data_IF_855171774532
#
_entry.id   IF_855171774532
#
_cell.length_a   1.000
_cell.length_b   1.000
_cell.length_c   1.000
_cell.angle_alpha   90.00
_cell.angle_beta   90.00
_cell.angle_gamma   90.00
#
_symmetry.space_group_name_H-M   'P 1'
#
loop_
_entity.id
_entity.type
_entity.pdbx_description
1 polymer ?
#
# COMPACT_ATOMS: atom_id res chain seq x y z
N UNK A 1 52.37 -21.01 -30.99
CA UNK A 1 53.48 -20.33 -31.13
C UNK A 1 53.10 -18.94 -31.75
N UNK A 2 52.56 -19.07 -32.90
CA UNK A 2 52.41 -17.57 -33.67
C UNK A 2 51.30 -16.76 -33.02
N UNK A 3 50.46 -17.44 -31.93
CA UNK A 3 49.40 -16.82 -31.44
C UNK A 3 49.85 -15.81 -30.11
N UNK A 4 50.88 -16.87 -29.23
CA UNK A 4 51.41 -16.40 -28.33
C UNK A 4 52.18 -14.88 -28.71
N UNK A 5 52.83 -15.33 -29.53
CA UNK A 5 54.09 -13.98 -30.37
C UNK A 5 52.90 -12.39 -30.72
N UNK A 6 51.83 -13.24 -31.25
CA UNK A 6 51.09 -11.70 -31.50
C UNK A 6 50.30 -11.75 -30.22
N UNK A 7 49.80 -11.96 -29.22
CA UNK A 7 49.73 -11.51 -28.17
C UNK A 7 50.61 -11.02 -27.11
N UNK A 8 51.65 -11.16 -27.26
CA UNK A 8 52.90 -10.33 -26.45
C UNK A 8 52.69 -8.73 -27.35
N UNK A 9 52.99 -8.78 -28.52
CA UNK A 9 52.88 -8.09 -29.46
C UNK A 9 51.79 -6.99 -28.76
N UNK A 10 50.97 -7.33 -28.41
CA UNK A 10 49.96 -6.06 -28.24
C UNK A 10 50.03 -6.01 -26.81
N UNK A 11 50.57 -7.20 -25.72
CA UNK A 11 50.67 -6.47 -24.26
C UNK A 11 51.54 -5.68 -24.24
N UNK A 12 52.76 -5.79 -25.30
CA UNK A 12 54.12 -4.73 -25.21
C UNK A 12 54.00 -3.72 -25.85
N UNK A 13 52.78 -2.99 -26.32
CA UNK A 13 52.67 -1.73 -27.36
C UNK A 13 51.97 -1.31 -26.21
N UNK A 14 53.26 0.25 -26.94
CA UNK A 14 52.96 1.58 -25.31
C UNK A 14 51.71 1.94 -25.14
N UNK A 15 50.37 1.46 -26.36
CA UNK A 15 48.93 2.33 -25.72
C UNK A 15 48.39 1.09 -24.94
N UNK A 16 48.81 -0.43 -24.65
CA UNK A 16 48.07 -1.19 -23.96
C UNK A 16 49.13 -0.92 -22.57
N UNK A 17 50.13 -0.69 -22.23
CA UNK A 17 51.23 -0.66 -21.15
C UNK A 17 50.16 0.94 -20.46
N UNK A 18 50.09 1.92 -21.76
CA UNK A 18 49.44 3.29 -21.46
C UNK A 18 47.78 2.89 -19.95
N UNK A 19 47.41 2.20 -21.19
CA UNK A 19 45.63 2.32 -20.52
C UNK A 19 45.79 1.34 -19.37
N UNK A 20 46.80 0.22 -19.62
CA UNK A 20 46.91 -0.49 -17.90
C UNK A 20 47.45 0.18 -16.22
N UNK A 21 48.45 1.32 -17.21
CA UNK A 21 48.53 2.06 -15.45
C UNK A 21 47.79 3.02 -15.37
N UNK A 22 46.50 2.99 -16.20
CA UNK A 22 45.67 4.11 -16.03
C UNK A 22 44.50 3.22 -15.21
N UNK A 23 44.08 1.93 -15.80
CA UNK A 23 43.27 0.87 -15.47
C UNK A 23 43.15 0.67 -14.30
N UNK A 24 42.32 1.09 -12.98
CA UNK A 24 41.75 0.71 -11.60
C UNK A 24 40.26 0.13 -12.05
N UNK A 25 40.28 -0.97 -11.61
CA UNK A 25 39.16 -1.88 -11.16
C UNK A 25 38.47 -1.26 -9.73
N UNK A 26 38.76 -0.70 -8.43
CA UNK A 26 38.29 -0.73 -7.56
C UNK A 26 37.59 1.07 -8.31
N UNK A 27 38.41 1.82 -8.88
CA UNK A 27 37.91 3.42 -9.46
C UNK A 27 36.51 2.64 -10.39
N UNK A 28 36.62 2.14 -11.37
CA UNK A 28 35.97 2.01 -12.10
C UNK A 28 34.54 1.14 -11.40
N UNK A 29 34.66 0.22 -10.75
CA UNK A 29 33.57 -0.02 -10.05
C UNK A 29 32.95 1.31 -9.22
N UNK A 30 33.74 2.21 -8.49
CA UNK A 30 33.09 3.15 -7.56
C UNK A 30 32.45 4.35 -8.51
N UNK A 31 33.00 4.45 -9.59
CA UNK A 31 31.77 5.66 -10.91
C UNK A 31 30.96 4.80 -11.16
N UNK A 32 30.51 3.33 -11.47
CA UNK A 32 29.49 2.84 -12.00
C UNK A 32 28.38 2.93 -10.91
N UNK A 33 29.12 2.33 -9.81
CA UNK A 33 28.11 2.09 -8.40
C UNK A 33 27.92 3.77 -8.00
N UNK A 34 28.44 4.65 -8.25
CA UNK A 34 28.44 5.70 -7.72
C UNK A 34 26.83 6.43 -8.57
N UNK A 35 26.95 6.23 -9.91
CA UNK A 35 26.18 6.89 -10.96
C UNK A 35 24.67 6.03 -10.73
N UNK A 36 24.81 4.36 -10.03
CA UNK A 36 23.90 3.66 -9.79
C UNK A 36 22.86 4.55 -8.51
N UNK A 37 23.89 4.39 -7.74
CA UNK A 37 23.36 5.60 -6.64
C UNK A 37 22.78 7.17 -6.62
N UNK A 38 23.23 7.49 -7.85
CA UNK A 38 22.72 8.81 -7.82
C UNK A 38 21.31 8.90 -8.55
N UNK A 39 21.09 7.87 -9.56
CA UNK A 39 20.01 7.97 -10.26
C UNK A 39 18.75 7.13 -8.97
N UNK A 40 19.29 6.52 -8.39
CA UNK A 40 18.62 5.88 -6.86
C UNK A 40 17.97 7.25 -6.10
N UNK A 41 19.13 7.92 -5.51
CA UNK A 41 18.81 8.70 -4.93
C UNK A 41 17.61 10.06 -5.39
N UNK A 42 18.30 10.39 -6.91
CA UNK A 42 16.71 10.93 -7.99
C UNK A 42 15.60 10.53 -8.01
N UNK A 43 15.45 9.10 -7.61
CA UNK A 43 14.24 8.78 -7.95
C UNK A 43 13.62 8.65 -6.30
N UNK A 44 14.19 7.88 -5.26
CA UNK A 44 13.42 8.26 -4.31
C UNK A 44 12.79 9.80 -3.84
N UNK A 45 14.05 10.75 -4.27
CA UNK A 45 13.70 11.92 -3.86
C UNK A 45 12.67 12.76 -4.61
N UNK A 46 12.70 12.26 -5.76
CA UNK A 46 10.85 12.80 -6.45
C UNK A 46 10.25 12.14 -6.42
N UNK A 47 9.76 10.90 -5.80
CA UNK A 47 8.65 10.29 -5.25
C UNK A 47 8.42 10.23 -4.21
N UNK A 48 9.26 10.98 -3.03
CA UNK A 48 9.16 11.84 -1.65
C UNK A 48 8.49 13.35 -2.03
N UNK A 49 9.04 14.04 -3.01
CA UNK A 49 8.40 15.40 -2.89
C UNK A 49 7.16 14.62 -3.96
N UNK A 50 6.70 14.15 -4.79
CA UNK A 50 5.56 14.61 -5.64
C UNK A 50 4.49 13.08 -5.03
N UNK A 51 4.78 12.18 -4.22
CA UNK A 51 4.54 10.85 -4.11
C UNK A 51 4.89 9.83 -5.20
N UNK A 52 3.97 8.89 -4.81
CA UNK A 52 4.50 7.09 -5.28
C UNK A 52 3.82 7.25 -6.61
N UNK A 53 3.05 7.91 -7.27
CA UNK A 53 2.83 8.18 -8.54
C UNK A 53 3.68 8.91 -9.60
N UNK A 54 4.74 9.59 -9.25
CA UNK A 54 6.25 10.28 -9.65
C UNK A 54 6.45 9.68 -10.82
N UNK A 55 6.89 9.97 -11.74
CA UNK A 55 7.60 9.87 -12.67
C UNK A 55 8.94 10.19 -12.52
N UNK A 56 9.30 8.85 -11.87
CA UNK A 56 11.28 9.22 -10.93
C UNK A 56 12.06 8.31 -11.84
N UNK A 57 11.45 7.75 -13.10
CA UNK A 57 12.58 7.01 -14.15
C UNK A 57 12.90 7.40 -14.66
N UNK A 58 14.88 7.40 -14.96
CA UNK A 58 15.39 8.20 -15.67
C UNK A 58 15.85 7.87 -16.95
N UNK A 59 15.18 7.08 -17.96
CA UNK A 59 15.99 6.65 -18.74
C UNK A 59 14.74 7.19 -20.20
N UNK A 60 14.13 7.72 -19.53
CA UNK A 60 12.70 7.97 -21.13
C UNK A 60 11.69 7.33 -20.86
N UNK A 61 10.78 7.79 -21.36
CA UNK A 61 9.28 7.63 -21.37
C UNK A 61 9.26 5.84 -22.45
N UNK A 62 9.55 6.09 -23.30
CA UNK A 62 9.70 4.91 -24.12
C UNK A 62 10.33 3.68 -23.23
N UNK A 63 11.50 3.94 -22.76
CA UNK A 63 11.92 2.46 -21.99
C UNK A 63 10.97 2.14 -20.84
N UNK A 64 10.52 3.30 -19.75
CA UNK A 64 9.59 3.14 -19.28
C UNK A 64 8.69 2.18 -19.33
N UNK A 65 7.70 2.12 -20.55
CA UNK A 65 6.44 1.68 -21.15
C UNK A 65 7.11 0.12 -21.27
N UNK A 66 8.18 0.38 -21.92
CA UNK A 66 8.73 -1.09 -21.92
C UNK A 66 9.28 -2.10 -21.15
N UNK A 67 9.23 -1.34 -20.26
CA UNK A 67 10.03 -2.23 -18.81
C UNK A 67 8.65 -2.64 -18.03
N UNK A 68 7.92 -1.80 -17.75
CA UNK A 68 6.32 -1.78 -17.24
C UNK A 68 5.44 -3.17 -17.71
N UNK A 69 5.91 -2.84 -19.30
CA UNK A 69 5.54 -4.09 -20.06
C UNK A 69 5.76 -5.21 -19.88
N UNK A 70 7.66 -5.54 -19.86
CA UNK A 70 8.15 -6.62 -19.46
C UNK A 70 8.04 -6.95 -18.22
N UNK A 71 8.26 -5.93 -17.28
CA UNK A 71 8.41 -6.73 -15.36
C UNK A 71 6.87 -6.77 -14.81
N UNK A 72 6.05 -5.67 -15.37
CA UNK A 72 4.50 -5.80 -14.53
C UNK A 72 4.77 -4.55 -13.40
N UNK A 73 5.68 -3.90 -13.33
CA UNK A 73 6.16 -2.85 -12.06
C UNK A 73 4.78 -1.86 -12.80
N UNK A 74 4.46 -0.89 -11.76
CA UNK A 74 3.65 -0.11 -11.73
C UNK A 74 3.85 1.74 -11.72
N UNK A 75 4.39 1.07 -10.39
CA UNK A 75 5.43 2.75 -9.85
C UNK A 75 6.93 2.81 -10.34
N UNK A 76 6.76 4.03 -11.08
CA UNK A 76 8.29 4.24 -11.90
C UNK A 76 9.67 4.07 -11.15
N UNK A 77 9.18 4.58 -9.22
CA UNK A 77 10.65 3.91 -8.58
C UNK A 77 10.94 2.44 -8.46
N UNK A 78 9.87 1.56 -8.54
CA UNK A 78 10.28 -0.41 -8.55
C UNK A 78 11.05 -0.23 -10.24
N UNK A 79 10.38 0.41 -11.17
CA UNK A 79 11.26 0.21 -12.58
C UNK A 79 12.45 0.54 -12.28
N UNK A 80 12.84 1.60 -11.62
CA UNK A 80 14.37 2.26 -12.19
C UNK A 80 15.25 1.54 -11.08
N UNK A 81 14.71 1.02 -10.32
CA UNK A 81 15.56 0.46 -8.89
C UNK A 81 15.95 -0.77 -10.00
N UNK A 82 14.75 -1.75 -10.37
CA UNK A 82 15.04 -2.97 -11.68
C UNK A 82 15.88 -2.85 -12.71
N UNK A 83 15.66 -1.50 -13.38
CA UNK A 83 16.91 -0.97 -14.36
C UNK A 83 18.14 -0.96 -13.78
N UNK A 84 18.52 -0.48 -12.84
CA UNK A 84 19.89 -0.20 -11.65
C UNK A 84 19.85 -1.51 -11.79
N UNK A 85 19.62 -2.43 -11.27
CA UNK A 85 19.70 -3.92 -10.93
C UNK A 85 20.25 -4.72 -12.40
N UNK A 86 19.94 -4.51 -13.22
CA UNK A 86 19.74 -4.61 -14.89
C UNK A 86 21.14 -4.64 -15.48
N UNK A 87 21.38 -2.94 -15.10
CA UNK A 87 22.56 -2.53 -15.57
C UNK A 87 23.64 -2.96 -15.12
N UNK A 88 23.78 -3.29 -13.92
CA UNK A 88 25.05 -4.01 -13.05
C UNK A 88 25.64 -5.06 -14.35
N UNK A 89 24.92 -5.87 -14.87
CA UNK A 89 24.85 -6.81 -15.27
C UNK A 89 25.19 -6.99 -17.23
N UNK A 90 25.10 -5.60 -17.45
CA UNK A 90 25.18 -5.40 -18.92
C UNK A 90 26.47 -5.96 -19.21
N UNK A 91 26.75 -6.06 -20.91
CA UNK A 91 28.42 -6.48 -21.24
C UNK A 91 28.77 -6.00 -21.83
N UNK A 92 28.37 -3.94 -21.78
CA UNK A 92 29.76 -2.87 -21.74
C UNK A 92 29.65 -2.49 -20.12
N UNK A 93 29.44 -2.74 -18.74
CA UNK A 93 29.37 -2.42 -17.83
C UNK A 93 30.08 -3.62 -17.08
N UNK A 94 29.49 -4.55 -16.96
CA UNK A 94 30.24 -5.89 -15.96
C UNK A 94 31.57 -6.21 -16.33
N UNK A 95 32.30 -6.52 -14.99
CA UNK A 95 33.45 -7.20 -15.60
C UNK A 95 34.00 -7.77 -14.55
N UNK A 96 34.03 -9.29 -14.76
CA UNK A 96 34.68 -10.70 -14.10
C UNK A 96 34.83 -10.32 -13.16
N UNK A 97 35.93 -9.79 -13.09
CA UNK A 97 36.89 -10.10 -11.83
C UNK A 97 36.29 -8.56 -10.48
N UNK A 98 34.83 -8.26 -10.82
CA UNK A 98 34.16 -7.54 -9.94
C UNK A 98 33.14 -8.20 -9.46
N UNK A 99 32.88 -9.52 -9.92
CA UNK A 99 31.57 -10.09 -9.47
C UNK A 99 30.96 -10.22 -8.16
N UNK A 100 31.51 -9.93 -7.09
CA UNK A 100 31.16 -10.12 -5.58
C UNK A 100 30.76 -7.84 -5.18
N UNK A 101 31.83 -7.33 -6.47
CA UNK A 101 31.14 -6.22 -5.93
C UNK A 101 30.49 -5.77 -6.46
N UNK A 102 29.57 -6.17 -8.16
CA UNK A 102 28.35 -5.79 -8.64
C UNK A 102 27.40 -6.53 -7.83
N UNK A 103 27.24 -8.05 -7.03
CA UNK A 103 26.29 -8.38 -6.38
C UNK A 103 26.24 -7.52 -5.17
N UNK A 104 27.35 -7.66 -4.21
CA UNK A 104 27.63 -6.63 -3.11
C UNK A 104 26.37 -4.92 -3.46
N UNK A 105 26.76 -4.57 -4.50
CA UNK A 105 25.85 -2.91 -4.91
C UNK A 105 24.68 -3.38 -5.24
N UNK A 106 24.12 -4.55 -5.80
CA UNK A 106 22.71 -5.14 -6.06
C UNK A 106 22.27 -5.12 -4.95
N UNK A 107 22.70 -6.07 -4.11
CA UNK A 107 21.83 -5.73 -2.85
C UNK A 107 21.96 -4.45 -1.72
N UNK A 108 22.56 -3.97 -1.89
CA UNK A 108 22.73 -2.78 -1.45
C UNK A 108 21.83 -1.61 -2.16
N UNK A 109 21.82 -1.88 -2.98
CA UNK A 109 20.61 -0.80 -4.02
C UNK A 109 19.06 -1.54 -3.46
N UNK A 110 18.87 -2.78 -3.48
CA UNK A 110 17.85 -3.29 -2.67
C UNK A 110 17.42 -3.20 -1.33
N UNK A 111 18.77 -3.11 -0.66
CA UNK A 111 18.76 -3.12 0.80
C UNK A 111 18.05 -1.26 1.40
N UNK A 112 18.84 -0.26 0.41
CA UNK A 112 18.05 0.98 0.17
C UNK A 112 17.02 1.68 0.10
N UNK A 113 16.32 0.96 -1.11
CA UNK A 113 15.01 0.78 -0.98
C UNK A 113 14.14 0.52 0.25
N UNK A 114 14.32 -0.41 0.10
CA UNK A 114 13.73 -1.46 1.69
C UNK A 114 13.48 -0.52 2.39
N UNK A 115 14.86 -0.31 2.68
CA UNK A 115 15.08 1.17 4.08
C UNK A 115 14.22 2.56 4.07
N UNK A 116 14.09 2.85 2.85
CA UNK A 116 13.27 3.85 2.14
C UNK A 116 11.79 3.95 2.23
N UNK A 117 11.53 2.63 1.91
CA UNK A 117 9.90 1.77 2.37
C UNK A 117 9.64 1.82 3.53
N UNK A 118 10.60 1.46 4.43
CA UNK A 118 10.25 1.41 5.78
C UNK A 118 10.44 2.47 6.80
N UNK A 119 11.32 3.39 6.12
CA UNK A 119 11.48 4.55 7.07
C UNK A 119 9.62 5.49 6.57
N UNK A 120 9.61 5.55 4.91
CA UNK A 120 8.44 5.90 5.08
C UNK A 120 6.86 5.26 5.67
N UNK A 121 7.11 3.92 5.75
CA UNK A 121 5.92 3.48 6.69
C UNK A 121 5.71 3.55 7.91
N UNK A 122 6.84 3.85 8.58
CA UNK A 122 6.96 4.30 9.73
C UNK A 122 6.30 6.15 10.32
N UNK A 123 6.08 6.24 9.16
CA UNK A 123 5.97 7.72 9.27
C UNK A 123 6.76 8.78 9.57
N UNK A 124 8.41 8.30 9.82
CA UNK A 124 9.64 9.09 9.59
C UNK A 124 9.85 10.17 9.01
N UNK A 125 9.09 9.63 7.75
CA UNK A 125 9.54 10.06 6.19
C UNK A 125 8.53 11.12 5.95
N UNK A 126 8.45 12.09 5.87
CA UNK A 126 7.03 13.12 4.84
C UNK A 126 7.15 12.98 3.64
N UNK A 127 5.84 12.70 2.90
CA UNK A 127 6.27 12.86 1.43
C UNK A 127 5.23 14.08 1.08
N UNK A 128 5.77 14.85 0.15
CA UNK A 128 4.93 15.95 -0.46
C UNK A 128 5.84 17.28 -0.32
N UNK A 129 6.15 18.34 -0.87
CA UNK A 129 6.98 19.59 -0.89
C UNK A 129 5.89 20.20 0.20
N UNK A 130 6.52 20.69 1.46
CA UNK A 130 5.82 22.39 2.05
C UNK A 130 6.37 23.22 0.58
N UNK A 131 4.86 24.20 0.61
CA UNK A 131 4.42 25.24 0.29
C UNK A 131 6.16 26.24 0.93
N UNK A 132 7.12 26.43 0.24
CA UNK A 132 7.47 27.69 0.52
C UNK A 132 7.11 29.22 0.67
N UNK A 133 6.66 30.00 2.05
CA UNK A 133 5.70 30.62 1.75
C UNK A 133 7.17 31.78 1.02
N UNK A 134 5.83 32.49 -0.08
CA UNK A 134 6.58 33.46 -0.61
C UNK A 134 6.69 34.33 0.30
N UNK A 135 8.02 35.26 0.16
CA UNK A 135 7.90 36.42 0.94
C UNK A 135 6.37 37.78 0.47
N UNK A 136 6.19 38.20 1.71
CA UNK A 136 4.68 39.08 1.39
C UNK A 136 5.45 40.19 0.54
N UNK A 137 4.73 39.77 -1.17
CA UNK A 137 5.28 40.77 -2.34
C UNK A 137 4.93 42.31 -1.72
N UNK A 138 6.26 42.94 -1.16
CA UNK A 138 5.85 44.47 -1.12
C UNK A 138 5.02 45.20 -2.25
N UNK A 139 3.77 45.69 -2.64
CA UNK A 139 3.32 46.58 -3.47
C UNK A 139 4.34 47.46 -3.67
N UNK A 140 5.47 47.56 -4.55
CA UNK A 140 5.37 48.55 -4.93
C UNK A 140 5.28 49.39 -6.41
N UNK A 141 4.90 49.85 -5.92
CA UNK A 141 4.67 51.17 -7.71
C UNK A 141 5.64 51.13 -8.41
N UNK A 142 5.72 51.02 -9.63
CA UNK A 142 6.30 51.79 -10.86
C UNK A 142 6.00 51.42 -11.80
N UNK A 143 5.16 51.96 -12.54
CA UNK A 143 4.96 51.97 -14.18
C UNK A 143 6.38 51.66 -14.81
N UNK A 144 5.93 50.52 -16.23
CA UNK A 144 6.58 50.70 -17.34
C UNK A 144 6.01 49.86 -18.22
N UNK A 145 5.39 50.06 -18.99
CA UNK A 145 4.98 49.33 -20.08
C UNK A 145 6.25 48.85 -21.07
N UNK A 146 6.86 47.25 -21.60
CA UNK A 146 6.49 47.23 -22.91
C UNK A 146 6.44 45.60 -23.16
N UNK A 147 6.33 45.11 -24.00
CA UNK A 147 6.66 43.84 -25.18
C UNK A 147 6.25 41.93 -24.54
N UNK A 148 4.97 41.85 -25.84
CA UNK A 148 4.42 41.21 -26.31
C UNK A 148 5.47 39.99 -26.45
N UNK A 149 4.91 38.58 -26.54
CA UNK A 149 5.61 37.10 -26.95
C UNK A 149 6.40 36.45 -26.57
N UNK A 150 6.22 35.52 -25.60
CA UNK A 150 6.14 34.08 -25.95
C UNK A 150 6.02 33.27 -25.51
N UNK A 151 6.18 31.71 -25.64
CA UNK A 151 4.77 31.06 -25.90
C UNK A 151 4.40 29.86 -24.71
N UNK A 152 2.77 29.47 -24.78
CA UNK A 152 2.30 28.34 -24.02
C UNK A 152 2.81 27.70 -23.87
N UNK A 153 3.51 26.90 -22.98
CA UNK A 153 4.16 25.70 -22.71
C UNK A 153 3.45 25.04 -21.72
N UNK A 154 2.18 23.76 -22.20
CA UNK A 154 1.72 23.51 -21.41
C UNK A 154 2.69 22.52 -20.07
N UNK A 155 2.51 23.92 -19.14
CA UNK A 155 2.98 23.26 -17.91
C UNK A 155 1.92 22.37 -17.00
N UNK A 156 1.98 20.95 -17.56
CA UNK A 156 1.56 19.59 -16.78
C UNK A 156 1.50 20.49 -15.39
N UNK A 157 0.53 20.65 -14.47
CA UNK A 157 0.51 20.72 -13.60
C UNK A 157 1.10 20.27 -12.28
N UNK A 158 2.13 19.66 -12.12
CA UNK A 158 2.58 19.13 -10.99
C UNK A 158 2.14 19.08 -9.04
N UNK A 159 0.97 17.98 -9.21
CA UNK A 159 0.39 18.14 -7.80
C UNK A 159 1.35 18.75 -6.57
N UNK A 160 1.91 19.49 -6.64
CA UNK A 160 2.24 19.54 -4.99
C UNK A 160 1.40 19.36 -4.06
N UNK A 161 1.68 17.91 -3.84
CA UNK A 161 0.75 17.43 -2.24
C UNK A 161 1.27 18.17 -1.23
N UNK A 162 0.52 18.50 -0.26
CA UNK A 162 0.65 18.89 1.19
C UNK A 162 1.67 17.88 1.91
N UNK A 163 2.55 18.34 2.73
CA UNK A 163 3.12 17.14 3.22
C UNK A 163 2.55 16.03 4.14
N UNK A 164 2.42 14.86 3.88
CA UNK A 164 1.88 14.03 4.12
C UNK A 164 2.82 12.35 4.71
N UNK A 165 2.36 11.43 5.12
CA UNK A 165 2.85 10.28 5.84
C UNK A 165 1.97 9.75 4.91
N UNK A 166 2.81 8.99 4.19
CA UNK A 166 2.24 7.44 3.17
C UNK A 166 1.70 7.08 3.57
N UNK A 167 2.20 6.36 5.14
CA UNK A 167 0.99 5.39 5.69
C UNK A 167 0.13 5.51 6.03
N UNK A 168 -0.56 6.79 5.98
CA UNK A 168 -1.91 6.69 5.86
C UNK A 168 -2.67 6.06 5.19
N UNK A 169 -2.43 6.40 3.53
CA UNK A 169 -3.06 6.74 2.56
C UNK A 169 -3.07 5.00 1.97
N UNK A 170 -4.38 4.60 1.89
CA UNK A 170 -4.38 3.27 1.74
C UNK A 170 -3.66 2.64 0.54
N UNK A 171 -3.83 3.46 -0.86
CA UNK A 171 -4.03 3.01 -2.28
C UNK A 171 -1.99 3.17 -2.18
N UNK A 172 -1.60 3.91 -1.39
CA UNK A 172 0.31 3.63 -1.70
C UNK A 172 0.49 2.66 -0.47
N UNK A 173 -0.19 2.49 0.24
CA UNK A 173 0.38 1.23 1.60
C UNK A 173 0.02 -0.20 0.41
N UNK A 174 -0.80 -0.32 -0.07
CA UNK A 174 -1.08 -1.58 -0.98
C UNK A 174 -0.61 -1.61 -2.43
N UNK A 175 -0.12 -0.32 -3.12
CA UNK A 175 0.51 -0.15 -4.28
C UNK A 175 1.68 -0.82 -3.94
N UNK A 176 2.64 -0.26 -2.96
CA UNK A 176 3.75 -0.39 -2.81
C UNK A 176 4.08 -1.73 -2.05
N UNK A 177 3.08 -2.61 -1.32
CA UNK A 177 3.38 -3.65 -0.55
C UNK A 177 3.16 -5.03 -1.72
N UNK A 178 2.65 -4.53 -2.98
CA UNK A 178 2.32 -5.00 -4.04
C UNK A 178 3.80 -5.55 -4.97
N UNK A 179 4.20 -3.88 -5.20
CA UNK A 179 5.38 -4.21 -5.78
C UNK A 179 6.63 -4.55 -5.10
N UNK A 180 6.58 -4.30 -4.05
CA UNK A 180 7.85 -5.28 -3.13
C UNK A 180 7.46 -6.75 -2.91
N UNK A 181 6.56 -7.34 -3.16
CA UNK A 181 6.13 -8.27 -3.50
C UNK A 181 6.47 -8.74 -4.88
N UNK A 182 6.38 -8.35 -5.73
CA UNK A 182 6.68 -8.47 -7.17
C UNK A 182 8.19 -8.40 -7.50
N UNK A 183 9.04 -7.55 -6.47
CA UNK A 183 10.48 -7.34 -6.29
C UNK A 183 10.96 -8.05 -5.84
N UNK A 184 10.34 -8.74 -4.85
CA UNK A 184 10.89 -10.59 -4.00
C UNK A 184 11.13 -11.70 -5.07
N UNK A 185 9.83 -11.69 -5.98
CA UNK A 185 9.58 -12.79 -6.68
C UNK A 185 10.45 -12.08 -8.05
N UNK A 186 11.02 -11.42 -8.17
CA UNK A 186 12.21 -11.20 -9.70
C UNK A 186 13.23 -11.31 -8.97
N UNK A 187 13.71 -10.97 -7.78
CA UNK A 187 15.28 -10.78 -7.16
C UNK A 187 15.10 -12.44 -7.02
N UNK A 188 14.08 -13.54 -7.03
CA UNK A 188 14.45 -14.48 -6.28
C UNK A 188 14.08 -15.88 -7.65
N UNK A 189 13.83 -15.53 -8.75
CA UNK A 189 13.67 -16.03 -9.91
C UNK A 189 14.14 -15.59 -11.01
N UNK A 190 14.41 -14.07 -11.63
CA UNK A 190 14.76 -14.15 -13.06
C UNK A 190 16.17 -12.96 -13.05
N UNK A 191 16.12 -12.55 -11.66
CA UNK A 191 17.33 -11.53 -11.39
C UNK A 191 18.27 -12.49 -11.45
N UNK A 192 18.13 -13.98 -10.45
CA UNK A 192 19.34 -14.78 -10.38
C UNK A 192 19.93 -14.97 -11.54
N UNK A 193 18.69 -15.56 -13.12
CA UNK A 193 18.80 -15.53 -14.30
C UNK A 193 20.12 -14.76 -14.76
N UNK A 194 19.50 -13.20 -14.48
CA UNK A 194 20.43 -12.55 -15.07
C UNK A 194 21.78 -12.61 -14.90
N UNK A 195 22.26 -12.45 -13.43
CA UNK A 195 23.27 -12.68 -12.76
C UNK A 195 24.41 -13.97 -13.53
N UNK A 196 23.70 -14.55 -13.48
CA UNK A 196 24.11 -16.28 -13.91
C UNK A 196 24.53 -15.96 -15.66
N UNK A 197 23.89 -15.58 -16.27
CA UNK A 197 24.34 -15.50 -17.43
C UNK A 197 25.19 -14.50 -18.24
N UNK A 198 25.52 -13.46 -16.95
CA UNK A 198 26.79 -12.80 -17.14
C UNK A 198 27.80 -13.10 -16.34
N UNK A 199 27.78 -13.84 -15.58
CA UNK A 199 29.09 -14.27 -14.86
C UNK A 199 29.56 -15.83 -14.99
N UNK A 200 28.93 -16.64 -15.41
CA UNK A 200 29.25 -17.66 -16.37
C UNK A 200 30.01 -17.60 -17.36
N UNK A 201 30.91 -18.24 -17.65
CA UNK A 201 31.58 -18.80 -18.86
C UNK A 201 31.37 -20.22 -19.58
N UNK A 202 31.80 -20.35 -20.76
CA UNK A 202 31.75 -21.92 -21.74
C UNK A 202 32.74 -22.57 -20.60
N UNK A 203 33.64 -22.07 -20.00
CA UNK A 203 35.03 -22.78 -19.62
C UNK A 203 34.18 -23.42 -17.77
N UNK A 204 33.26 -22.67 -17.75
CA UNK A 204 33.18 -23.43 -16.18
C UNK A 204 32.31 -24.80 -16.58
N UNK A 205 32.75 -25.72 -15.26
CA UNK A 205 32.11 -27.34 -15.14
C UNK A 205 30.63 -26.74 -14.68
N UNK A 206 29.84 -27.64 -14.93
CA UNK A 206 28.33 -27.94 -14.03
C UNK A 206 28.64 -27.70 -12.97
N UNK A 207 29.19 -28.46 -12.21
CA UNK A 207 29.30 -28.03 -10.56
C UNK A 207 29.82 -26.78 -10.72
N UNK A 208 30.48 -26.12 -11.04
CA UNK A 208 30.91 -24.78 -10.76
C UNK A 208 29.95 -23.65 -11.22
N UNK A 209 29.16 -23.98 -11.98
CA UNK A 209 27.70 -23.21 -12.45
C UNK A 209 26.84 -23.69 -11.10
N UNK A 210 26.59 -24.52 -10.32
CA UNK A 210 25.40 -25.08 -9.83
C UNK A 210 26.22 -24.53 -8.13
N UNK A 211 27.26 -24.35 -7.76
CA UNK A 211 27.93 -23.90 -6.88
C UNK A 211 27.39 -22.17 -6.64
N UNK A 212 27.89 -21.72 -8.06
CA UNK A 212 27.61 -20.51 -8.35
C UNK A 212 26.22 -19.91 -8.23
N UNK A 213 25.29 -20.82 -8.66
CA UNK A 213 23.89 -20.59 -8.72
C UNK A 213 23.57 -20.50 -7.06
N UNK A 214 24.02 -21.41 -6.47
CA UNK A 214 23.58 -21.87 -5.00
C UNK A 214 23.60 -19.95 -4.31
N UNK A 215 25.09 -20.02 -3.99
CA UNK A 215 24.92 -18.61 -3.59
C UNK A 215 24.65 -17.46 -3.78
N UNK A 216 24.37 -17.19 -5.07
CA UNK A 216 23.50 -15.98 -5.79
C UNK A 216 22.11 -16.11 -4.91
N UNK A 217 21.55 -17.22 -5.28
CA UNK A 217 20.04 -17.50 -4.41
C UNK A 217 20.45 -17.07 -3.20
N UNK A 218 21.38 -17.79 -2.67
CA UNK A 218 21.19 -17.30 -0.93
C UNK A 218 21.62 -16.10 -0.42
N UNK A 219 22.40 -15.48 -1.13
CA UNK A 219 22.84 -14.08 -1.16
C UNK A 219 21.47 -13.07 -1.77
N UNK A 220 20.82 -13.44 -2.98
CA UNK A 220 19.46 -12.59 -3.09
C UNK A 220 18.18 -12.95 -1.85
N UNK A 221 18.16 -14.59 -1.57
CA UNK A 221 17.11 -14.55 -0.66
C UNK A 221 17.52 -14.06 1.08
N UNK A 222 18.47 -13.76 1.24
CA UNK A 222 18.91 -12.94 2.62
C UNK A 222 18.65 -11.36 2.25
N UNK A 223 18.78 -11.03 0.89
CA UNK A 223 18.42 -9.44 1.37
C UNK A 223 16.92 -9.15 0.88
N UNK A 224 16.22 -10.33 0.38
CA UNK A 224 14.54 -10.37 0.05
C UNK A 224 13.78 -10.44 1.29
N UNK A 225 14.33 -11.27 2.39
CA UNK A 225 14.02 -12.04 3.53
C UNK A 225 12.95 -10.36 4.35
N UNK A 226 14.15 -9.40 4.38
CA UNK A 226 13.43 -8.23 4.58
C UNK A 226 11.96 -7.31 4.25
N UNK A 227 11.80 -8.06 3.16
CA UNK A 227 10.42 -7.52 2.09
C UNK A 227 8.94 -8.14 2.80
N UNK A 228 9.09 -9.08 3.05
CA UNK A 228 8.37 -10.05 3.50
C UNK A 228 7.42 -9.89 4.92
N UNK A 229 8.43 -9.55 5.96
CA UNK A 229 7.59 -8.93 7.27
C UNK A 229 7.02 -7.14 6.83
N UNK A 230 7.70 -6.40 5.79
CA UNK A 230 6.76 -5.13 5.26
C UNK A 230 5.56 -5.71 4.68
N UNK A 231 5.88 -6.06 3.92
CA UNK A 231 4.07 -6.45 3.54
C UNK A 231 3.37 -7.05 4.11
N UNK A 232 3.47 -7.85 4.88
CA UNK A 232 2.65 -8.43 6.18
C UNK A 232 2.33 -7.43 7.26
N UNK A 233 3.14 -6.12 7.53
CA UNK A 233 3.07 -5.22 8.19
C UNK A 233 2.29 -4.49 7.51
N UNK A 234 1.97 -3.79 6.45
CA UNK A 234 1.48 -3.20 5.28
C UNK A 234 -0.03 -3.80 5.16
N UNK A 235 -0.49 -4.98 5.23
CA UNK A 235 -1.75 -5.35 5.41
C UNK A 235 -1.97 -5.81 6.30
N UNK A 236 -1.83 -6.34 7.30
CA UNK A 236 -2.31 -6.95 8.46
C UNK A 236 -2.38 -5.81 9.77
N UNK A 237 -1.27 -4.62 9.68
CA UNK A 237 -1.60 -3.84 10.42
C UNK A 237 -1.84 -2.20 9.94
N UNK A 238 -1.25 -1.47 8.80
CA UNK A 238 -1.59 -0.61 8.67
C UNK A 238 -3.05 -0.59 7.67
N UNK A 239 -3.05 -1.23 6.52
CA UNK A 239 -4.30 -1.10 5.93
C UNK A 239 -5.76 -1.59 6.62
N UNK A 240 -5.09 -2.75 7.40
CA UNK A 240 -6.61 -3.35 8.95
C UNK A 240 -7.18 -1.79 9.52
N UNK A 241 -5.75 -1.11 10.27
CA UNK A 241 -6.22 0.02 10.55
C UNK A 241 -7.00 1.24 9.97
N UNK A 242 -6.56 1.68 8.66
CA UNK A 242 -7.25 2.67 8.17
C UNK A 242 -8.54 1.84 7.41
N UNK A 243 -8.47 1.14 7.36
CA UNK A 243 -10.36 0.60 7.03
C UNK A 243 -11.43 0.45 8.13
N UNK A 244 -10.54 0.33 9.50
CA UNK A 244 -11.34 0.12 10.43
C UNK A 244 -11.97 1.47 10.80
N UNK A 245 -10.88 2.33 10.55
CA UNK A 245 -11.13 4.02 10.31
C UNK A 245 -12.12 4.37 10.03
N UNK A 246 -12.08 4.40 8.28
CA UNK A 246 -13.63 4.34 7.21
C UNK A 246 -14.47 3.88 7.72
N UNK A 247 -14.34 2.43 7.94
CA UNK A 247 -15.77 1.84 8.51
C UNK A 247 -16.47 1.63 9.52
N UNK A 248 -15.34 2.37 10.63
CA UNK A 248 -16.28 2.99 11.85
C UNK A 248 -17.09 4.22 11.81
N UNK A 249 -16.78 5.21 10.51
CA UNK A 249 -17.48 6.53 10.59
C UNK A 249 -18.84 6.72 10.63
N UNK A 250 -19.47 5.53 9.98
CA UNK A 250 -21.02 5.50 9.65
C UNK A 250 -21.42 5.43 11.60
N UNK A 251 -20.81 4.73 11.80
CA UNK A 251 -21.26 4.05 13.26
C UNK A 251 -21.60 4.77 14.58
N UNK A 252 -21.49 6.37 13.96
CA UNK A 252 -21.46 7.72 14.59
C UNK A 252 -23.62 7.74 14.38
N UNK A 253 -24.16 7.27 13.62
CA UNK A 253 -25.56 7.30 13.13
C UNK A 253 -26.33 6.50 14.00
N UNK A 254 -25.59 5.49 14.74
CA UNK A 254 -26.17 4.86 15.68
C UNK A 254 -26.99 5.60 16.94
N UNK A 255 -26.43 6.44 17.19
CA UNK A 255 -27.25 7.33 18.13
C UNK A 255 -28.81 8.09 17.52
N UNK A 256 -28.67 8.13 16.25
CA UNK A 256 -29.72 8.87 16.04
C UNK A 256 -30.85 7.99 15.69
N UNK A 257 -30.78 6.96 15.27
CA UNK A 257 -31.64 5.46 15.19
C UNK A 257 -33.39 5.99 16.68
N UNK A 258 -33.06 6.30 17.59
CA UNK A 258 -34.04 6.57 18.67
C UNK A 258 -35.00 7.75 18.23
N UNK A 259 -33.88 8.68 18.08
CA UNK A 259 -34.67 9.59 17.42
C UNK A 259 -35.62 9.67 16.77
N UNK A 260 -35.68 8.64 15.72
CA UNK A 260 -36.33 8.47 14.29
C UNK A 260 -37.77 7.90 14.66
N UNK A 261 -38.01 7.39 15.66
CA UNK A 261 -39.15 6.88 16.67
C UNK A 261 -39.92 6.98 17.46
N UNK A 262 -38.82 8.02 18.32
CA UNK A 262 -39.15 8.64 19.40
C UNK A 262 -40.49 9.71 19.34
N UNK A 263 -41.81 9.91 20.18
CA UNK A 263 -42.82 10.57 19.68
C UNK A 263 -42.95 10.77 18.22
N UNK A 264 -42.50 9.46 16.87
CA UNK A 264 -42.97 10.25 16.19
C UNK A 264 -44.24 9.06 15.74
N UNK A 265 -45.53 9.38 14.95
CA UNK A 265 -46.62 7.97 14.78
C UNK A 265 -45.29 7.49 13.27
N UNK A 266 -44.34 7.27 13.47
CA UNK A 266 -43.77 6.19 12.10
C UNK A 266 -44.36 5.19 12.59
N UNK A 267 -44.97 4.17 11.32
CA UNK A 267 -44.98 2.78 11.87
C UNK A 267 -43.74 1.92 11.72
N UNK A 268 -43.69 0.70 12.25
CA UNK A 268 -42.97 -0.24 12.61
C UNK A 268 -41.94 0.08 11.07
N UNK A 269 -40.64 -0.04 11.34
CA UNK A 269 -39.50 -0.14 10.39
C UNK A 269 -39.66 -1.74 9.65
N UNK A 270 -39.58 -1.88 7.91
CA UNK A 270 -39.46 -2.67 7.63
C UNK A 270 -38.26 -2.93 6.39
N UNK A 271 -36.97 -2.06 6.89
CA UNK A 271 -35.59 -1.76 6.03
C UNK A 271 -34.67 -1.44 6.88
N UNK A 272 -33.47 -1.83 6.77
CA UNK A 272 -32.69 -1.30 7.35
C UNK A 272 -32.09 -0.04 7.63
N UNK A 273 -31.70 0.69 8.18
CA UNK A 273 -31.58 1.83 8.32
C UNK A 273 -30.15 2.46 7.42
N UNK A 274 -30.34 3.85 6.77
CA UNK A 274 -29.86 3.66 5.33
C UNK A 274 -27.92 4.08 5.65
N UNK A 275 -27.59 3.97 6.71
CA UNK A 275 -26.09 4.33 7.48
C UNK A 275 -25.57 2.69 7.18
N UNK A 276 -26.08 1.74 7.44
CA UNK A 276 -25.62 0.01 7.71
C UNK A 276 -24.76 -0.39 6.34
N UNK A 277 -25.57 -0.38 5.11
CA UNK A 277 -24.62 -0.77 3.77
C UNK A 277 -23.81 0.12 3.54
N UNK A 278 -22.99 1.12 4.02
CA UNK A 278 -22.11 2.33 3.94
C UNK A 278 -20.68 1.60 5.08
N UNK A 279 -21.22 1.09 5.92
CA UNK A 279 -20.34 0.57 6.87
C UNK A 279 -19.35 -0.13 6.14
N UNK A 280 -19.05 -1.32 5.67
CA UNK A 280 -18.63 -1.93 5.00
C UNK A 280 -18.16 -1.85 3.84
N UNK A 281 -18.88 -0.78 2.70
CA UNK A 281 -18.72 -0.17 1.72
C UNK A 281 -17.06 0.22 1.18
N UNK A 282 -16.40 1.00 2.10
CA UNK A 282 -14.78 1.07 1.97
C UNK A 282 -13.77 -0.01 2.06
N UNK A 283 -14.29 -1.55 3.31
CA UNK A 283 -13.95 -2.62 2.48
C UNK A 283 -13.53 -3.33 1.54
N UNK A 284 -15.40 -2.94 0.83
CA UNK A 284 -15.67 -3.94 -0.50
C UNK A 284 -15.44 -3.42 -1.45
N UNK A 285 -14.78 -1.77 -1.66
CA UNK A 285 -14.59 -1.60 -2.65
C UNK A 285 -13.05 -1.49 -2.99
N UNK A 286 -12.11 -1.43 -1.68
CA UNK A 286 -10.69 -1.66 -1.36
C UNK A 286 -10.65 -3.42 -2.00
N UNK A 287 -10.99 -4.43 -1.34
CA UNK A 287 -11.26 -5.57 -1.73
C UNK A 287 -11.35 -5.76 -3.39
N UNK A 288 -12.25 -5.32 -3.62
CA UNK A 288 -12.32 -5.04 -5.28
C UNK A 288 -10.59 -4.98 -6.26
N UNK A 289 -10.77 -3.51 -5.90
CA UNK A 289 -9.80 -2.90 -6.95
C UNK A 289 -8.27 -3.78 -6.12
N UNK A 290 -8.17 -4.44 -5.19
CA UNK A 290 -6.75 -5.00 -4.46
C UNK A 290 -6.85 -6.66 -5.46
N UNK A 291 -7.90 -6.96 -5.01
CA UNK A 291 -8.20 -8.24 -5.40
C UNK A 291 -7.12 -9.39 -6.25
N UNK A 292 -6.61 -9.02 -7.21
CA UNK A 292 -5.36 -9.29 -8.07
C UNK A 292 -3.99 -9.20 -7.50
N UNK A 293 -4.15 -7.98 -6.73
CA UNK A 293 -2.90 -7.57 -6.23
C UNK A 293 -2.84 -7.99 -4.52
N UNK A 294 -3.44 -8.58 -3.89
CA UNK A 294 -3.23 -8.96 -2.76
C UNK A 294 -2.31 -10.20 -2.54
N UNK A 295 -0.92 -10.54 -1.82
CA UNK A 295 0.00 -11.14 -2.06
C UNK A 295 -0.53 -12.47 -1.25
N UNK A 296 -0.31 -13.81 -1.31
CA UNK A 296 -1.15 -15.23 -1.11
C UNK A 296 -0.85 -15.47 0.23
N UNK A 297 0.38 -15.26 0.96
CA UNK A 297 0.84 -15.04 1.99
C UNK A 297 -0.26 -14.47 3.43
N UNK A 298 -0.58 -13.06 2.91
CA UNK A 298 -1.77 -12.48 3.54
C UNK A 298 -2.83 -12.82 3.63
N UNK A 299 -3.40 -13.85 2.95
CA UNK A 299 -4.45 -14.57 3.12
C UNK A 299 -5.61 -13.61 3.23
N UNK A 300 -6.68 -14.43 4.34
CA UNK A 300 -8.09 -13.79 4.40
C UNK A 300 -8.34 -12.79 5.34
N UNK A 301 -6.78 -12.77 6.66
CA UNK A 301 -6.93 -12.60 8.08
C UNK A 301 -7.12 -11.25 7.89
N UNK A 302 -6.72 -10.26 7.07
CA UNK A 302 -6.79 -8.86 7.19
C UNK A 302 -7.95 -8.73 7.31
N UNK A 303 -9.04 -9.22 6.38
CA UNK A 303 -10.37 -8.67 6.13
C UNK A 303 -11.13 -9.06 7.07
N UNK A 304 -11.11 -10.55 7.89
CA UNK A 304 -11.74 -10.59 8.97
C UNK A 304 -11.28 -10.07 10.37
N UNK A 305 -10.10 -9.61 10.52
CA UNK A 305 -9.72 -8.40 11.83
C UNK A 305 -10.31 -6.80 11.58
N UNK A 306 -10.58 -6.71 9.71
CA UNK A 306 -11.17 -5.21 9.70
C UNK A 306 -12.89 -5.85 10.34
N UNK A 307 -13.30 -6.66 9.92
CA UNK A 307 -15.00 -7.00 10.25
C UNK A 307 -15.00 -7.07 11.97
N UNK A 308 -14.08 -8.15 12.32
CA UNK A 308 -14.10 -8.02 13.91
C UNK A 308 -14.43 -6.82 14.55
N UNK A 309 -13.04 -6.24 14.87
CA UNK A 309 -12.70 -4.61 15.15
C UNK A 309 -14.35 -3.81 14.83
N UNK A 310 -14.49 -3.82 13.76
CA UNK A 310 -15.77 -3.29 13.30
C UNK A 310 -16.94 -3.70 14.35
N UNK A 311 -17.26 -4.89 13.69
CA UNK A 311 -18.48 -5.57 14.51
C UNK A 311 -18.54 -5.18 15.81
N UNK A 312 -17.03 -5.66 16.63
CA UNK A 312 -16.74 -5.30 18.08
C UNK A 312 -17.80 -3.63 18.41
N UNK A 313 -16.97 -2.52 17.69
CA UNK A 313 -17.06 -1.23 18.11
C UNK A 313 -18.62 -1.11 17.78
N UNK A 314 -19.48 -1.59 16.51
CA UNK A 314 -20.96 -1.62 16.55
C UNK A 314 -21.36 -2.06 17.75
N UNK A 315 -21.20 -3.30 18.31
CA UNK A 315 -21.79 -3.68 19.29
C UNK A 315 -21.55 -2.69 20.51
N UNK A 316 -20.82 -1.83 20.88
CA UNK A 316 -20.58 -1.05 21.92
C UNK A 316 -21.42 0.63 21.73
N UNK A 317 -21.78 0.61 19.97
CA UNK A 317 -22.47 1.46 19.88
C UNK A 317 -24.07 1.17 20.19
N UNK A 318 -24.21 0.04 19.79
CA UNK A 318 -25.94 -0.71 20.02
C UNK A 318 -25.94 -1.02 21.70
N UNK A 319 -25.33 -0.94 21.82
CA UNK A 319 -25.42 -1.49 23.73
C UNK A 319 -25.74 -0.10 24.54
N UNK A 320 -24.93 1.03 24.24
CA UNK A 320 -25.37 2.52 24.44
C UNK A 320 -26.41 2.92 23.83
N UNK A 321 -26.87 2.71 22.87
CA UNK A 321 -28.75 3.20 22.19
C UNK A 321 -29.06 1.97 23.29
N UNK A 322 -29.16 0.94 23.57
CA UNK A 322 -29.97 -0.01 24.32
C UNK A 322 -30.27 0.36 25.67
N UNK A 323 -29.25 0.75 26.41
CA UNK A 323 -29.14 1.20 27.58
C UNK A 323 -29.90 2.70 27.55
N UNK A 324 -29.51 3.53 26.38
CA UNK A 324 -30.49 4.91 26.41
C UNK A 324 -31.59 4.52 26.50
N UNK A 325 -32.31 3.88 25.51
CA UNK A 325 -33.89 3.69 25.33
C UNK A 325 -34.47 2.81 26.49
N UNK A 326 -34.05 2.13 27.50
CA UNK A 326 -34.35 1.43 28.53
C UNK A 326 -34.59 2.74 29.50
N UNK A 327 -33.35 3.15 29.75
CA UNK A 327 -33.94 4.27 30.73
C UNK A 327 -34.51 5.42 30.23
N UNK A 328 -34.73 5.92 28.85
CA UNK A 328 -36.12 6.68 28.58
C UNK A 328 -37.50 6.33 28.98
N UNK A 329 -38.04 4.49 28.08
CA UNK A 329 -39.17 3.84 28.78
C UNK A 329 -39.20 3.52 30.29
N UNK A 330 -38.09 3.33 31.12
CA UNK A 330 -38.60 3.20 32.48
C UNK A 330 -38.61 4.63 33.09
N UNK A 331 -38.68 5.68 32.32
CA UNK A 331 -39.06 6.86 32.94
C UNK A 331 -40.01 7.30 32.55
N UNK A 332 -40.47 7.10 31.27
CA UNK A 332 -42.05 7.20 30.60
C UNK A 332 -42.78 6.58 31.49
N UNK A 333 -42.59 5.11 32.03
CA UNK A 333 -43.60 4.07 32.53
C UNK A 333 -43.79 4.10 33.91
N UNK A 334 -42.89 5.01 34.40
CA UNK A 334 -42.88 5.83 36.03
C UNK A 334 -44.00 6.97 35.88
N UNK A 335 -43.74 8.05 34.77
CA UNK A 335 -45.12 8.60 34.38
C UNK A 335 -46.43 8.72 33.79
N UNK A 336 -46.75 7.68 33.21
CA UNK A 336 -47.28 6.70 32.25
C UNK A 336 -48.66 6.03 33.24
N UNK A 337 -48.27 5.88 34.78
CA UNK A 337 -48.88 5.05 35.74
C UNK A 337 -50.36 5.25 35.70
N UNK A 338 -51.15 6.29 34.96
CA UNK A 338 -52.78 6.69 35.21
C UNK A 338 -53.24 6.62 33.64
N UNK A 339 -52.62 5.87 32.51
CA UNK A 339 -53.41 5.52 31.34
C UNK A 339 -53.03 4.61 30.49
N UNK A 340 -53.46 3.34 30.62
CA UNK A 340 -53.34 2.19 29.64
C UNK A 340 -54.46 2.34 28.87
N UNK A 341 -53.95 2.16 27.63
CA UNK A 341 -54.78 2.13 26.26
C UNK A 341 -53.79 2.35 25.06
N UNK A 342 -53.41 1.28 24.57
CA UNK A 342 -53.52 1.17 23.16
C UNK A 342 -52.25 -0.33 22.82
N UNK A 343 -52.76 -1.47 21.98
CA UNK A 343 -51.76 -2.09 22.12
C UNK A 343 -51.43 -1.74 20.42
N UNK A 344 -50.29 -1.14 20.69
CA UNK A 344 -49.49 -1.09 19.36
C UNK A 344 -48.16 -1.23 20.03
N UNK A 345 -47.17 -1.46 19.11
CA UNK A 345 -45.87 -1.32 19.39
C UNK A 345 -45.26 -0.16 20.08
N UNK A 346 -44.06 -0.45 20.96
CA UNK A 346 -43.29 0.22 21.79
C UNK A 346 -42.38 1.70 21.04
N UNK A 347 -42.29 2.83 21.01
CA UNK A 347 -40.92 3.11 20.16
C UNK A 347 -39.72 2.20 20.84
N UNK A 348 -39.24 1.85 22.53
CA UNK A 348 -38.27 1.18 22.69
C UNK A 348 -38.62 -0.20 21.44
N UNK A 349 -39.73 -0.69 20.97
CA UNK A 349 -39.97 -2.14 20.22
C UNK A 349 -39.57 -1.91 19.37
N UNK A 350 -40.19 -0.61 18.48
CA UNK A 350 -39.51 -0.14 16.70
C UNK A 350 -38.28 0.33 16.86
N UNK A 351 -37.16 0.49 18.07
CA UNK A 351 -35.93 0.35 17.77
C UNK A 351 -34.99 -1.30 17.96
N UNK A 352 -35.77 -1.66 18.79
CA UNK A 352 -35.17 -2.82 18.84
C UNK A 352 -35.35 -3.90 17.86
N UNK A 353 -36.16 -3.79 17.04
CA UNK A 353 -37.00 -4.30 15.83
C UNK A 353 -35.81 -3.55 14.17
N UNK A 354 -35.51 -2.19 14.33
CA UNK A 354 -35.11 -1.46 13.66
C UNK A 354 -33.43 -1.70 13.98
N UNK A 355 -32.67 -2.40 15.16
CA UNK A 355 -31.50 -2.83 14.87
C UNK A 355 -30.97 -4.22 14.90
N UNK A 356 -32.61 -5.07 14.53
CA UNK A 356 -32.14 -6.16 14.15
C UNK A 356 -32.37 -6.49 12.21
N UNK A 357 -33.21 -5.30 11.85
CA UNK A 357 -33.21 -5.49 10.64
C UNK A 357 -31.48 -4.60 9.93
N UNK A 358 -31.05 -3.96 11.05
CA UNK A 358 -29.89 -2.96 10.41
C UNK A 358 -28.52 -4.30 11.12
N UNK A 359 -28.53 -4.99 11.84
CA UNK A 359 -27.50 -6.55 11.98
C UNK A 359 -27.86 -7.53 10.91
N UNK A 360 -28.91 -7.53 10.45
CA UNK A 360 -29.20 -8.52 9.22
C UNK A 360 -29.14 -8.18 7.80
N UNK A 361 -28.74 -6.82 7.63
CA UNK A 361 -28.17 -5.87 6.14
C UNK A 361 -26.66 -6.04 6.86
N UNK A 362 -26.04 -5.89 8.19
CA UNK A 362 -24.65 -5.84 8.07
C UNK A 362 -23.77 -7.50 8.17
N UNK A 363 -25.09 -8.23 8.44
CA UNK A 363 -24.44 -9.99 8.48
C UNK A 363 -24.20 -10.64 6.63
N UNK A 364 -25.61 -9.40 5.69
CA UNK A 364 -25.29 -9.98 4.36
C UNK A 364 -24.12 -8.93 4.05
N UNK A 365 -24.04 -7.66 4.31
CA UNK A 365 -22.93 -7.31 4.30
C UNK A 365 -21.23 -7.85 4.34
N UNK A 366 -21.23 -8.85 5.39
CA UNK A 366 -20.09 -9.60 5.86
C UNK A 366 -19.74 -10.57 4.75
N UNK A 367 -21.28 -11.39 4.73
CA UNK A 367 -21.14 -12.74 3.67
C UNK A 367 -21.08 -12.10 1.90
N UNK A 368 -21.09 -10.64 1.70
CA UNK A 368 -21.12 -10.34 0.18
C UNK A 368 -19.16 -10.30 -0.03
N UNK A 369 -18.46 -10.23 1.18
CA UNK A 369 -17.31 -9.90 1.32
C UNK A 369 -16.47 -11.69 0.99
N UNK A 370 -17.63 -12.68 1.11
CA UNK A 370 -16.41 -13.91 1.53
C UNK A 370 -16.32 -14.32 2.90
N UNK A 371 -16.63 -13.83 4.06
CA UNK A 371 -16.70 -13.80 5.11
C UNK A 371 -17.64 -15.30 6.11
N UNK A 372 -17.54 -15.82 6.60
CA UNK A 372 -18.85 -16.65 7.69
C UNK A 372 -18.53 -16.00 8.23
N UNK A 373 -20.01 -14.93 8.78
CA UNK A 373 -20.60 -14.77 10.31
C UNK A 373 -20.24 -15.02 11.23
N UNK A 374 -20.35 -16.51 11.18
CA UNK A 374 -20.74 -17.38 12.17
C UNK A 374 -18.98 -17.80 12.77
N UNK A 375 -17.87 -17.49 12.17
CA UNK A 375 -16.83 -17.52 12.77
C UNK A 375 -15.98 -16.29 13.05
N UNK A 376 -16.64 -15.21 12.96
CA UNK A 376 -16.28 -13.71 13.27
C UNK A 376 -17.02 -13.56 15.20
N UNK A 377 -16.12 -13.38 15.90
CA UNK A 377 -16.48 -13.17 17.42
C UNK A 377 -17.39 -11.80 17.57
N UNK A 378 -16.82 -10.69 16.89
CA UNK A 378 -18.05 -9.45 17.42
C UNK A 378 -18.89 -9.43 16.20
N UNK A 379 -19.08 -10.12 15.13
CA UNK A 379 -20.11 -10.58 14.21
C UNK A 379 -21.57 -11.16 14.96
N UNK A 380 -20.42 -12.08 15.83
CA UNK A 380 -21.56 -12.87 17.07
C UNK A 380 -22.06 -12.17 17.86
N UNK A 381 -21.08 -11.04 19.06
CA UNK A 381 -21.39 -10.57 19.78
C UNK A 381 -22.22 -9.30 18.90
N UNK A 382 -22.95 -8.89 18.05
CA UNK A 382 -23.66 -8.00 17.58
C UNK A 382 -24.90 -8.78 17.57
N UNK A 383 -24.66 -10.03 17.05
CA UNK A 383 -26.06 -10.51 16.75
C UNK A 383 -26.49 -11.30 18.16
N UNK A 384 -26.02 -11.32 19.26
CA UNK A 384 -26.41 -11.29 20.50
C UNK A 384 -27.28 -10.29 21.34
N UNK A 385 -27.02 -9.21 21.11
CA UNK A 385 -27.73 -7.69 21.50
C UNK A 385 -28.80 -7.90 20.84
N UNK A 386 -29.17 -8.48 19.23
CA UNK A 386 -30.45 -8.22 18.63
C UNK A 386 -31.35 -9.39 18.81
N UNK A 387 -31.35 -10.44 19.36
CA UNK A 387 -32.17 -11.81 19.69
C UNK A 387 -33.52 -11.71 20.60
N UNK A 388 -33.40 -10.96 21.22
CA UNK A 388 -34.59 -10.02 22.08
C UNK A 388 -35.74 -9.58 21.17
N UNK A 389 -35.18 -9.18 19.83
CA UNK A 389 -36.15 -8.23 18.91
C UNK A 389 -36.37 -9.48 17.67
N UNK A 390 -35.82 -10.24 17.81
CA UNK A 390 -36.28 -11.90 16.93
C UNK A 390 -37.22 -12.23 17.14
N UNK A 391 -37.51 -12.40 18.78
CA UNK A 391 -38.80 -12.64 19.22
C UNK A 391 -39.53 -12.01 18.95
N UNK A 392 -40.05 -10.51 18.70
CA UNK A 392 -40.79 -9.44 18.56
C UNK A 392 -41.02 -9.83 16.79
N UNK A 393 -40.31 -10.64 15.95
CA UNK A 393 -40.63 -10.77 14.39
C UNK A 393 -41.37 -12.26 14.67
N UNK A 394 -40.72 -13.11 15.57
CA UNK A 394 -41.69 -14.25 15.48
C UNK A 394 -42.64 -14.14 15.65
N UNK A 395 -42.83 -13.68 17.16
CA UNK A 395 -44.88 -13.52 17.84
C UNK A 395 -45.28 -13.02 17.05
N UNK A 396 -45.64 -11.88 15.73
CA UNK A 396 -46.60 -11.63 14.98
C UNK A 396 -47.15 -10.43 15.61
N UNK A 397 -46.70 -9.07 14.81
CA UNK A 397 -47.43 -7.89 14.17
C UNK A 397 -48.79 -8.77 13.58
#
# INVERSE_FOLDING_TARGET
ESIQKAQQRIYHHHKSGEFSKNWNLPIYYQLRFGDSCSRLNSATLRTQKEGWMAESFSAGEEKLEALRAETGFELSLFVEVYDILNDFWRPDVYLRPLTHRFLRGAVQIVGRLVSFVQVGLSGKLKFGEEKKSEPPVQNGNSHDEDSVLDQTVDRVSYVTRDPYCWGEHLEDVASVAWELTMLESKLNREYVDTIMKAAVTKMCSDEEKGEMRSLVEEVLADVSQKIGPIVEQSWNEVIVNLLIVKCCAPLGAVKGVAATYRMTNRPPPKQSSPFVPTILRPLKEFNNEFKRRTPLQVGVQWKVGVVDTVSKRYSIAVEELIATVQRTEEALKNRKARRAAAGGMSDGEKVKLQLYLDFQEFQNNVRSLGIDPSTVEGVTKLRSLTIGAENLVRNGV
#
